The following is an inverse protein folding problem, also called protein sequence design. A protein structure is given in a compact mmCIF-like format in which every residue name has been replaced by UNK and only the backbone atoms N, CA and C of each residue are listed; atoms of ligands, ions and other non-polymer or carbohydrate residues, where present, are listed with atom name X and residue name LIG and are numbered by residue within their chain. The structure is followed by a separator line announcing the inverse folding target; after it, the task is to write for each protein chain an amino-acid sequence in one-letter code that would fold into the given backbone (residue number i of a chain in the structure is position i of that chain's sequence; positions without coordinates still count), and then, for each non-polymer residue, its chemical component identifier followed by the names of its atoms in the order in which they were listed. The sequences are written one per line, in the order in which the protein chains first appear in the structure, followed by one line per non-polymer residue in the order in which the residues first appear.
data_IF_830942997051
#
_entry.id   IF_830942997051
#
_cell.length_a   1.000
_cell.length_b   1.000
_cell.length_c   1.000
_cell.angle_alpha   90.00
_cell.angle_beta   90.00
_cell.angle_gamma   90.00
#
_symmetry.space_group_name_H-M   'P 1'
#
loop_
_entity.id
_entity.type
_entity.pdbx_description
1 polymer ?
#
# COMPACT_ATOMS: atom_id res chain seq x y z
N UNK A 1 1.45 8.31 -76.24
CA UNK A 1 0.34 9.28 -77.01
C UNK A 1 -0.78 8.53 -76.72
N UNK A 2 -1.83 9.14 -75.87
CA UNK A 2 -3.79 9.26 -76.15
C UNK A 2 -4.17 7.73 -75.83
N UNK A 3 -4.51 7.59 -74.78
CA UNK A 3 -6.92 7.47 -74.87
C UNK A 3 -7.27 6.65 -75.44
N UNK A 4 -7.85 5.55 -74.84
CA UNK A 4 -8.41 5.68 -73.51
C UNK A 4 -9.81 4.69 -73.67
N UNK A 5 -10.53 3.90 -73.14
CA UNK A 5 -11.60 3.65 -72.29
C UNK A 5 -12.10 2.03 -73.00
N UNK A 6 -12.75 1.67 -71.65
CA UNK A 6 -14.41 0.51 -71.77
C UNK A 6 -14.82 -0.21 -72.34
N UNK A 7 -14.98 -1.67 -71.96
CA UNK A 7 -16.20 -1.69 -70.78
C UNK A 7 -16.35 -2.90 -70.48
N UNK A 8 -16.54 -3.42 -69.37
CA UNK A 8 -17.84 -4.24 -68.57
C UNK A 8 -18.38 -5.69 -69.55
N UNK A 9 -18.46 -6.81 -68.52
CA UNK A 9 -18.70 -6.95 -66.83
C UNK A 9 -18.89 -8.52 -67.09
N UNK A 10 -19.23 -8.99 -65.60
CA UNK A 10 -19.90 -9.78 -65.21
C UNK A 10 -19.51 -11.30 -65.16
N UNK A 11 -19.82 -12.09 -63.82
CA UNK A 11 -19.47 -13.62 -63.00
C UNK A 11 -18.43 -13.41 -62.19
N UNK A 12 -18.40 -13.58 -61.14
CA UNK A 12 -18.67 -14.52 -60.50
C UNK A 12 -18.90 -14.28 -58.90
N UNK A 13 -19.99 -14.25 -58.06
CA UNK A 13 -20.60 -14.65 -56.83
C UNK A 13 -19.42 -15.24 -55.97
N UNK A 14 -20.64 -15.54 -54.66
CA UNK A 14 -19.07 -15.59 -53.48
C UNK A 14 -19.03 -17.08 -52.87
N UNK A 15 -18.21 -17.10 -52.30
CA UNK A 15 -17.86 -18.42 -51.70
C UNK A 15 -17.77 -17.74 -49.86
N UNK A 16 -19.05 -18.65 -49.33
CA UNK A 16 -18.93 -18.90 -48.07
C UNK A 16 -18.43 -19.78 -47.66
N UNK A 17 -17.56 -20.10 -46.80
CA UNK A 17 -17.67 -21.26 -45.84
C UNK A 17 -17.22 -20.40 -44.38
N UNK A 18 -18.29 -20.69 -43.27
CA UNK A 18 -18.92 -21.79 -42.83
C UNK A 18 -17.85 -22.70 -42.86
N UNK A 19 -17.36 -22.77 -41.28
CA UNK A 19 -16.41 -23.32 -40.73
C UNK A 19 -16.49 -23.65 -38.84
N UNK A 20 -17.44 -24.28 -38.32
CA UNK A 20 -17.85 -24.52 -37.48
C UNK A 20 -16.99 -24.15 -36.04
N UNK A 21 -17.41 -23.77 -34.86
CA UNK A 21 -18.46 -24.35 -34.19
C UNK A 21 -17.96 -25.82 -33.57
N UNK A 22 -16.87 -26.19 -33.07
CA UNK A 22 -16.40 -26.93 -31.72
C UNK A 22 -15.06 -26.91 -31.68
N UNK A 23 -15.03 -25.63 -30.69
CA UNK A 23 -14.45 -26.70 -29.02
C UNK A 23 -14.62 -25.63 -28.38
N UNK A 24 -15.61 -24.71 -27.73
CA UNK A 24 -15.86 -24.24 -26.79
C UNK A 24 -16.78 -25.04 -25.47
N UNK A 25 -16.01 -25.92 -25.34
CA UNK A 25 -17.06 -26.90 -24.55
C UNK A 25 -15.75 -27.92 -23.18
N UNK A 26 -14.59 -26.82 -23.24
CA UNK A 26 -13.53 -27.75 -22.05
C UNK A 26 -13.10 -26.85 -21.17
N UNK A 27 -13.54 -25.87 -20.83
CA UNK A 27 -12.62 -24.53 -20.49
C UNK A 27 -13.83 -24.38 -18.64
N UNK A 28 -14.66 -24.87 -18.20
CA UNK A 28 -15.82 -24.91 -17.08
C UNK A 28 -16.02 -25.68 -15.64
N UNK A 29 -14.11 -26.22 -15.68
CA UNK A 29 -13.84 -27.44 -14.76
C UNK A 29 -12.96 -27.08 -14.04
N UNK A 30 -12.94 -26.25 -13.56
CA UNK A 30 -11.96 -26.30 -11.82
C UNK A 30 -12.30 -24.76 -11.16
N UNK A 31 -13.63 -24.48 -11.00
CA UNK A 31 -13.87 -23.58 -9.93
C UNK A 31 -13.57 -24.45 -8.68
N UNK A 32 -12.16 -24.71 -7.75
CA UNK A 32 -11.59 -25.35 -6.36
C UNK A 32 -11.39 -24.28 -6.15
N UNK A 33 -12.14 -23.92 -4.62
CA UNK A 33 -11.42 -23.35 -3.74
C UNK A 33 -10.13 -23.76 -3.24
N UNK A 34 -9.31 -22.98 -3.41
CA UNK A 34 -7.96 -23.03 -2.85
C UNK A 34 -7.74 -22.18 -1.57
N UNK A 35 -7.27 -23.00 -0.61
CA UNK A 35 -6.73 -22.81 0.76
C UNK A 35 -5.70 -21.88 0.55
N UNK A 36 -5.90 -20.61 1.12
CA UNK A 36 -4.74 -20.06 0.90
C UNK A 36 -3.70 -20.44 2.19
N UNK A 37 -3.36 -21.65 1.90
CA UNK A 37 -1.84 -21.31 2.71
C UNK A 37 -0.21 -21.64 1.60
N UNK A 38 -0.17 -20.05 2.09
CA UNK A 38 1.16 -19.53 1.77
C UNK A 38 2.13 -20.20 2.28
N UNK A 39 3.21 -21.13 2.34
CA UNK A 39 4.27 -20.83 3.43
C UNK A 39 5.02 -20.23 3.44
N UNK A 40 5.97 -19.74 4.54
CA UNK A 40 6.27 -18.59 5.18
C UNK A 40 8.31 -19.26 4.53
N UNK A 41 7.93 -17.73 3.90
CA UNK A 41 10.33 -17.82 3.56
C UNK A 41 10.81 -17.20 4.88
N UNK A 42 11.56 -18.01 5.18
CA UNK A 42 12.28 -17.41 6.72
C UNK A 42 12.89 -16.25 6.97
N UNK A 43 12.94 -15.38 5.60
CA UNK A 43 13.25 -14.23 6.23
C UNK A 43 12.07 -13.05 5.54
N UNK A 44 10.77 -13.72 4.93
CA UNK A 44 9.73 -12.83 4.40
C UNK A 44 8.70 -12.70 5.08
N UNK A 45 8.19 -12.25 6.86
CA UNK A 45 7.40 -12.56 7.48
C UNK A 45 6.23 -11.70 6.22
N UNK A 46 5.48 -12.14 5.81
CA UNK A 46 4.52 -11.31 5.01
C UNK A 46 3.61 -11.46 6.33
N UNK A 47 3.83 -9.67 6.37
CA UNK A 47 2.63 -9.22 7.84
C UNK A 47 1.59 -9.05 6.67
N UNK A 48 0.56 -8.98 7.12
CA UNK A 48 -1.15 -8.87 6.86
C UNK A 48 -0.87 -7.23 6.83
N UNK A 49 -0.20 -6.64 4.86
CA UNK A 49 -1.21 -5.51 4.82
C UNK A 49 -1.87 -5.71 4.65
N UNK A 50 -3.30 -4.43 5.60
CA UNK A 50 -4.75 -4.23 5.03
C UNK A 50 -4.40 -3.46 3.89
N UNK A 51 -3.45 -3.02 3.09
CA UNK A 51 -3.37 -2.22 1.93
C UNK A 51 -3.18 -3.33 0.42
N UNK A 52 -3.40 -4.99 1.19
CA UNK A 52 -3.49 -5.91 0.09
C UNK A 52 -4.76 -5.84 -0.65
N UNK A 53 -5.22 -4.89 -1.73
CA UNK A 53 -5.88 -5.02 -2.73
C UNK A 53 -6.19 -6.53 -2.80
N UNK A 54 -7.70 -7.15 -2.69
CA UNK A 54 -7.94 -8.50 -3.05
C UNK A 54 -7.61 -8.47 -4.64
N UNK A 55 -6.50 -9.11 -5.41
CA UNK A 55 -6.66 -9.09 -6.74
C UNK A 55 -7.63 -9.92 -7.41
N UNK A 56 -8.84 -9.00 -7.27
CA UNK A 56 -9.53 -9.47 -7.98
C UNK A 56 -9.42 -9.58 -9.83
N UNK A 57 -9.66 -11.04 -10.17
CA UNK A 57 -9.42 -12.01 -11.01
C UNK A 57 -9.85 -10.80 -12.50
N UNK A 58 -9.37 -10.24 -13.57
CA UNK A 58 -10.09 -9.85 -14.64
C UNK A 58 -11.16 -10.01 -14.82
N UNK A 59 -12.15 -9.60 -14.68
CA UNK A 59 -13.76 -9.70 -15.48
C UNK A 59 -13.39 -9.79 -16.54
N UNK A 60 -13.81 -10.92 -17.61
CA UNK A 60 -13.43 -10.50 -18.96
C UNK A 60 -14.64 -9.82 -19.81
N UNK A 61 -14.55 -8.51 -20.06
CA UNK A 61 -15.81 -7.97 -20.85
C UNK A 61 -16.00 -8.96 -21.80
N UNK A 62 -17.19 -9.31 -21.94
CA UNK A 62 -17.90 -10.32 -23.01
C UNK A 62 -18.12 -9.76 -23.95
N UNK A 63 -18.39 -8.81 -24.51
CA UNK A 63 -17.93 -8.20 -25.51
C UNK A 63 -17.78 -6.49 -25.35
N UNK A 64 -16.48 -6.13 -26.40
CA UNK A 64 -15.71 -4.93 -26.01
C UNK A 64 -16.59 -3.73 -26.81
N UNK A 65 -17.94 -4.25 -27.92
CA UNK A 65 -18.14 -3.49 -28.98
C UNK A 65 -19.69 -3.28 -28.19
N UNK A 66 -19.83 -3.84 -27.22
CA UNK A 66 -21.23 -3.15 -26.50
C UNK A 66 -21.24 -2.27 -25.65
N UNK A 67 -22.09 -0.92 -26.05
CA UNK A 67 -21.80 0.13 -25.23
C UNK A 67 -22.14 -0.42 -24.00
N UNK A 68 -21.04 -0.18 -22.91
CA UNK A 68 -20.73 -0.44 -22.13
C UNK A 68 -22.04 0.37 -21.34
N UNK A 69 -23.30 -0.41 -20.20
CA UNK A 69 -23.71 0.30 -19.41
C UNK A 69 -23.55 1.06 -18.92
N UNK A 70 -23.83 2.50 -19.26
CA UNK A 70 -22.99 3.45 -18.60
C UNK A 70 -22.58 3.47 -17.11
N UNK A 71 -21.22 2.95 -16.39
CA UNK A 71 -21.13 2.39 -15.42
C UNK A 71 -21.29 3.48 -14.13
N UNK A 72 -21.64 4.94 -14.56
CA UNK A 72 -21.94 5.60 -13.85
C UNK A 72 -23.39 5.97 -13.43
N UNK A 73 -24.20 5.40 -13.93
CA UNK A 73 -25.89 5.26 -13.72
C UNK A 73 -26.11 4.33 -12.95
N UNK A 74 -25.27 2.90 -13.57
CA UNK A 74 -25.54 1.76 -12.27
C UNK A 74 -24.68 2.25 -10.86
N UNK A 75 -23.63 3.03 -11.16
CA UNK A 75 -22.74 3.34 -9.73
C UNK A 75 -24.15 4.50 -8.84
N UNK A 76 -24.31 5.34 -9.42
CA UNK A 76 -25.40 6.30 -9.22
C UNK A 76 -26.71 5.71 -8.35
N UNK A 77 -27.10 4.13 -9.53
CA UNK A 77 -28.62 3.60 -8.34
C UNK A 77 -27.33 3.01 -7.01
N UNK A 78 -26.81 2.40 -7.22
CA UNK A 78 -26.54 1.65 -6.25
C UNK A 78 -26.22 2.76 -4.96
N UNK A 79 -25.36 4.25 -5.05
CA UNK A 79 -25.34 4.90 -4.11
C UNK A 79 -26.59 5.49 -3.72
N UNK A 80 -27.41 5.68 -4.71
CA UNK A 80 -29.01 6.14 -4.66
C UNK A 80 -29.38 5.35 -3.68
N UNK A 81 -29.69 4.05 -3.87
CA UNK A 81 -30.10 2.87 -3.00
C UNK A 81 -29.50 3.10 -1.85
N UNK A 82 -28.17 3.04 -1.98
CA UNK A 82 -27.41 2.90 -0.32
C UNK A 82 -27.45 4.21 0.70
N UNK A 83 -28.05 5.42 -0.11
CA UNK A 83 -28.28 6.34 0.44
C UNK A 83 -29.19 6.65 1.33
N UNK A 84 -30.15 5.93 0.23
CA UNK A 84 -32.03 5.58 0.75
C UNK A 84 -31.86 5.09 1.65
N UNK A 85 -31.16 3.76 1.83
CA UNK A 85 -31.78 2.84 2.95
C UNK A 85 -30.95 3.07 4.26
N UNK A 86 -29.75 4.13 4.39
CA UNK A 86 -29.18 4.98 5.08
C UNK A 86 -30.41 5.87 5.62
N UNK A 87 -31.04 6.25 5.08
CA UNK A 87 -32.43 7.59 5.37
C UNK A 87 -33.71 6.95 6.28
N UNK A 88 -33.72 5.89 5.64
CA UNK A 88 -35.21 4.86 5.88
C UNK A 88 -34.83 4.66 7.76
N UNK A 89 -36.10 5.16 8.27
CA UNK A 89 -36.51 5.17 9.49
C UNK A 89 -35.97 3.84 10.18
N UNK A 90 -35.24 3.33 10.64
CA UNK A 90 -34.26 2.54 11.11
C UNK A 90 -34.88 0.34 11.09
N UNK A 91 -36.01 0.09 10.14
CA UNK A 91 -36.82 -0.39 10.03
C UNK A 91 -36.48 -1.45 8.99
N UNK A 92 -35.49 -1.26 7.63
CA UNK A 92 -35.10 -1.22 6.57
C UNK A 92 -32.94 -1.65 7.54
N UNK A 93 -32.74 -3.16 7.25
CA UNK A 93 -31.70 -3.28 7.32
C UNK A 93 -30.74 -1.77 6.42
N UNK A 94 -29.50 -1.79 7.53
CA UNK A 94 -28.85 -0.56 6.25
C UNK A 94 -28.13 -1.63 4.96
N UNK A 95 -28.29 -1.31 3.96
CA UNK A 95 -27.20 -1.38 2.85
C UNK A 95 -25.68 -2.14 2.98
N UNK A 96 -25.52 -3.27 2.01
CA UNK A 96 -24.72 -3.78 3.21
C UNK A 96 -23.31 -3.11 2.66
N UNK A 97 -22.55 -2.55 3.22
CA UNK A 97 -21.81 -1.70 2.80
C UNK A 97 -20.34 -2.01 2.27
N UNK A 98 -20.45 -3.59 2.44
CA UNK A 98 -19.08 -4.85 2.71
C UNK A 98 -19.55 -4.75 0.81
N UNK A 99 -20.59 -5.58 0.47
CA UNK A 99 -21.08 -5.74 -1.17
C UNK A 99 -20.78 -4.42 -2.02
N UNK A 100 -20.97 -2.96 -1.34
CA UNK A 100 -20.49 -1.49 -2.07
C UNK A 100 -19.27 -1.19 -2.32
N UNK A 101 -18.12 -1.93 -0.93
CA UNK A 101 -17.07 -1.67 -1.00
C UNK A 101 -16.73 -2.75 -2.42
N UNK A 102 -16.85 -4.02 -2.02
CA UNK A 102 -16.84 -5.12 -3.30
C UNK A 102 -17.14 -4.46 -4.66
N UNK A 103 -17.70 -3.83 -4.91
CA UNK A 103 -18.48 -3.24 -6.28
C UNK A 103 -17.50 -1.85 -6.58
N UNK A 104 -17.19 -1.00 -5.81
CA UNK A 104 -15.95 0.00 -6.03
C UNK A 104 -14.65 -0.23 -6.19
N UNK A 105 -14.13 -1.50 -5.23
CA UNK A 105 -12.61 -1.95 -5.24
C UNK A 105 -12.43 -2.85 -6.69
N UNK A 106 -13.79 -3.70 -6.59
CA UNK A 106 -13.67 -4.80 -8.02
C UNK A 106 -13.47 -3.87 -9.25
N UNK A 107 -14.20 -2.59 -9.40
CA UNK A 107 -13.93 -1.69 -10.60
C UNK A 107 -12.72 -0.60 -10.40
N UNK A 108 -12.07 -0.74 -9.48
CA UNK A 108 -11.06 0.03 -9.28
C UNK A 108 -11.25 1.65 -8.65
N UNK A 109 -12.39 1.78 -8.29
CA UNK A 109 -12.77 3.18 -8.27
C UNK A 109 -12.46 3.85 -6.79
N UNK A 110 -11.47 3.39 -6.04
CA UNK A 110 -11.27 3.09 -4.49
C UNK A 110 -11.44 5.08 -4.62
N UNK A 111 -11.29 6.16 -5.43
CA UNK A 111 -11.23 7.67 -4.75
C UNK A 111 -12.74 7.94 -4.67
N UNK A 112 -13.89 6.92 -5.58
CA UNK A 112 -15.21 7.41 -5.39
C UNK A 112 -15.79 7.24 -4.26
N UNK A 113 -15.62 5.91 -3.92
CA UNK A 113 -15.49 5.23 -2.64
C UNK A 113 -15.46 5.87 -1.21
N UNK A 114 -13.88 6.76 -1.84
CA UNK A 114 -13.70 8.04 -0.64
C UNK A 114 -14.72 8.87 -0.49
N UNK A 115 -14.88 9.72 -1.69
CA UNK A 115 -16.11 10.69 -2.39
C UNK A 115 -16.98 10.34 -1.14
N UNK A 116 -17.61 8.79 -1.60
CA UNK A 116 -18.74 9.08 -0.74
C UNK A 116 -18.93 9.00 0.71
N UNK A 117 -17.72 8.37 1.29
CA UNK A 117 -17.81 8.11 2.61
C UNK A 117 -17.21 9.34 3.30
N UNK A 118 -16.91 10.38 2.61
CA UNK A 118 -16.83 11.73 2.99
C UNK A 118 -17.83 12.85 3.31
N UNK A 119 -18.75 12.31 2.00
CA UNK A 119 -20.00 13.17 2.12
C UNK A 119 -21.03 12.45 2.82
N UNK A 120 -20.96 11.25 3.42
CA UNK A 120 -21.90 10.55 4.00
C UNK A 120 -21.64 11.19 6.06
N UNK A 121 -20.09 11.38 6.15
CA UNK A 121 -19.43 11.73 7.46
C UNK A 121 -20.13 12.95 7.37
N UNK A 122 -19.76 13.62 6.36
CA UNK A 122 -20.33 15.28 6.07
C UNK A 122 -22.09 15.67 6.42
N UNK A 123 -22.99 14.91 5.75
CA UNK A 123 -24.33 14.53 6.16
C UNK A 123 -24.85 14.08 7.40
N UNK A 124 -24.38 13.08 7.98
CA UNK A 124 -24.85 12.73 9.52
C UNK A 124 -23.91 13.79 10.37
N UNK A 125 -22.91 14.32 10.80
CA UNK A 125 -22.44 15.45 11.08
C UNK A 125 -23.69 16.38 11.35
N UNK A 126 -23.78 17.09 10.21
CA UNK A 126 -24.96 17.99 9.76
C UNK A 126 -25.77 18.37 10.46
N UNK A 127 -26.96 16.88 10.75
CA UNK A 127 -27.81 16.34 10.68
C UNK A 127 -27.93 16.53 12.11
N UNK A 128 -27.05 15.67 12.77
CA UNK A 128 -26.58 15.65 14.56
C UNK A 128 -26.25 17.08 15.65
N UNK A 129 -25.85 17.84 14.56
CA UNK A 129 -25.67 19.08 14.96
C UNK A 129 -27.28 19.90 15.48
N UNK A 130 -28.29 19.08 15.28
CA UNK A 130 -29.46 19.72 16.08
C UNK A 130 -30.13 18.94 16.80
N UNK A 131 -29.60 18.23 17.33
CA UNK A 131 -30.27 16.63 18.45
C UNK A 131 -29.03 16.94 19.70
N UNK A 132 -28.93 17.30 21.03
CA UNK A 132 -28.04 17.53 21.78
C UNK A 132 -27.50 15.83 22.29
N UNK A 133 -26.14 15.45 22.42
CA UNK A 133 -25.48 14.70 22.69
C UNK A 133 -25.52 12.91 22.56
N UNK A 134 -26.10 12.92 21.03
CA UNK A 134 -26.04 11.83 20.36
C UNK A 134 -24.67 11.62 19.96
N UNK A 135 -24.20 10.22 20.18
CA UNK A 135 -23.12 9.66 19.69
C UNK A 135 -23.12 9.74 18.22
N UNK A 136 -22.44 10.59 17.17
CA UNK A 136 -22.43 10.29 16.08
C UNK A 136 -22.59 9.32 15.61
N UNK A 137 -23.59 8.32 14.64
CA UNK A 137 -23.68 7.34 13.74
C UNK A 137 -22.95 7.24 12.67
N UNK A 138 -21.84 8.01 12.70
CA UNK A 138 -20.89 8.19 11.83
C UNK A 138 -19.34 7.17 11.74
N UNK A 139 -19.35 6.65 12.90
CA UNK A 139 -18.07 5.81 13.63
C UNK A 139 -17.80 4.78 12.51
N UNK A 140 -18.76 3.57 12.27
CA UNK A 140 -18.41 2.68 11.25
C UNK A 140 -17.92 3.39 9.80
N UNK A 141 -18.51 4.50 9.23
CA UNK A 141 -18.31 4.94 8.33
C UNK A 141 -16.65 5.46 8.34
N UNK A 142 -16.53 5.93 9.68
CA UNK A 142 -15.03 7.29 9.63
C UNK A 142 -13.74 5.42 9.98
N UNK A 143 -14.05 4.51 10.19
CA UNK A 143 -13.32 3.11 10.26
C UNK A 143 -12.90 2.90 8.63
N UNK A 144 -13.63 2.71 8.18
CA UNK A 144 -13.79 2.62 6.37
C UNK A 144 -13.23 3.49 5.89
N UNK A 145 -13.21 4.78 5.96
CA UNK A 145 -12.76 6.25 5.59
C UNK A 145 -11.05 6.13 5.72
N UNK A 146 -10.62 5.72 7.00
CA UNK A 146 -9.01 5.44 7.60
C UNK A 146 -8.82 4.69 7.00
N UNK A 147 -9.41 3.23 6.71
CA UNK A 147 -8.84 2.14 5.90
C UNK A 147 -8.89 2.49 4.80
N UNK A 148 -9.93 3.24 4.08
CA UNK A 148 -9.39 3.61 2.49
C UNK A 148 -7.91 4.75 2.45
N UNK A 149 -8.34 5.85 3.32
CA UNK A 149 -6.94 6.13 3.40
C UNK A 149 -5.22 5.75 3.16
N UNK A 150 -5.48 4.82 4.02
CA UNK A 150 -4.35 3.81 4.29
C UNK A 150 -4.05 3.35 3.55
N UNK A 151 -4.84 2.45 2.50
CA UNK A 151 -4.98 1.80 1.04
C UNK A 151 -4.50 2.92 0.15
N UNK A 152 -4.74 3.94 0.14
CA UNK A 152 -4.44 5.13 -0.97
C UNK A 152 -3.28 5.69 -0.61
N UNK A 153 -2.25 5.50 0.50
CA UNK A 153 -1.20 6.14 0.37
C UNK A 153 -1.88 7.41 1.48
N UNK A 154 -2.77 7.66 1.84
CA UNK A 154 -2.67 8.61 2.40
C UNK A 154 -2.67 9.36 3.88
N UNK A 155 -1.20 9.12 4.06
CA UNK A 155 -1.30 8.53 5.80
C UNK A 155 -1.23 9.88 6.72
N UNK A 156 -1.14 10.87 5.92
CA UNK A 156 -1.55 12.40 6.78
C UNK A 156 -3.03 12.44 7.02
N UNK A 157 -4.15 11.96 5.86
CA UNK A 157 -5.48 11.96 6.25
C UNK A 157 -5.57 10.81 7.08
N UNK A 158 -4.99 9.89 7.10
CA UNK A 158 -5.18 8.57 7.89
C UNK A 158 -5.20 8.85 9.27
N UNK A 159 -3.75 9.35 10.03
CA UNK A 159 -3.38 9.53 11.14
C UNK A 159 -4.29 11.04 11.37
N UNK A 160 -4.50 11.99 11.21
CA UNK A 160 -5.32 12.84 11.65
C UNK A 160 -6.54 11.59 12.04
N UNK A 161 -7.21 11.55 11.10
CA UNK A 161 -8.45 11.27 11.45
C UNK A 161 -8.16 10.01 12.44
N UNK A 162 -7.54 8.71 12.45
CA UNK A 162 -6.53 7.64 13.92
C UNK A 162 -6.70 8.56 15.10
N UNK A 163 -6.18 9.66 14.98
CA UNK A 163 -5.89 10.55 16.30
C UNK A 163 -6.87 11.37 17.08
N UNK A 164 -7.99 11.53 16.07
CA UNK A 164 -9.52 11.70 16.37
C UNK A 164 -10.11 10.85 16.74
N UNK A 165 -9.98 9.40 16.03
CA UNK A 165 -10.97 8.11 16.63
C UNK A 165 -10.16 7.83 18.02
N UNK A 166 -9.01 7.86 18.45
CA UNK A 166 -8.58 7.46 19.48
C UNK A 166 -8.81 7.97 20.31
N UNK A 167 -8.74 9.38 21.00
CA UNK A 167 -9.56 10.76 21.43
C UNK A 167 -11.18 10.49 21.55
N UNK A 168 -11.54 10.76 20.83
CA UNK A 168 -13.47 10.31 20.89
C UNK A 168 -13.14 8.87 21.53
N UNK A 169 -13.11 8.02 20.80
CA UNK A 169 -13.23 6.00 21.57
C UNK A 169 -11.82 5.67 21.29
N UNK A 170 -11.18 5.32 22.43
CA UNK A 170 -10.15 4.97 23.17
C UNK A 170 -10.83 3.40 22.87
N UNK A 171 -11.88 2.83 23.14
CA UNK A 171 -12.55 1.56 23.82
C UNK A 171 -12.72 0.80 22.24
N UNK A 172 -12.38 1.80 20.91
CA UNK A 172 -13.03 1.00 20.30
C UNK A 172 -12.05 0.40 19.49
N UNK A 173 -11.84 -1.55 19.05
CA UNK A 173 -11.05 -2.48 18.93
C UNK A 173 -10.23 -1.93 17.83
N UNK A 174 -11.32 -1.70 16.51
CA UNK A 174 -10.83 -1.30 15.36
C UNK A 174 -10.17 -0.39 14.70
N UNK A 175 -10.21 1.12 15.72
CA UNK A 175 -9.61 2.16 15.79
C UNK A 175 -8.13 1.27 15.97
N UNK A 176 -7.94 1.28 17.32
CA UNK A 176 -6.37 0.32 17.36
C UNK A 176 -5.80 -0.56 16.66
N UNK A 177 -6.77 -1.65 15.47
CA UNK A 177 -6.27 -2.39 14.58
C UNK A 177 -5.73 -1.62 13.22
N UNK A 178 -6.75 -0.71 12.70
CA UNK A 178 -6.43 -0.04 11.52
C UNK A 178 -4.90 1.28 12.23
N UNK A 179 -4.93 1.75 13.74
CA UNK A 179 -3.37 2.21 14.23
C UNK A 179 -2.17 1.47 13.96
N UNK A 180 -2.23 0.01 14.54
CA UNK A 180 -1.40 -0.85 14.00
C UNK A 180 -1.39 -0.79 12.61
N UNK A 181 -2.10 -0.89 11.50
CA UNK A 181 -1.99 -0.67 10.27
C UNK A 181 -1.21 0.19 9.43
N UNK A 182 -1.05 2.10 9.84
CA UNK A 182 -1.03 2.81 9.67
C UNK A 182 0.89 2.41 10.40
N UNK A 183 0.93 1.56 10.68
CA UNK A 183 2.48 1.76 11.17
C UNK A 183 3.41 0.22 10.84
N UNK A 184 2.23 -0.87 9.90
CA UNK A 184 2.93 -1.86 9.02
C UNK A 184 3.65 -1.62 8.55
N UNK A 185 3.69 -0.74 7.17
CA UNK A 185 4.69 -0.40 5.92
C UNK A 185 5.82 -0.19 6.58
N UNK A 186 6.09 0.41 7.56
CA UNK A 186 7.50 0.45 8.61
C UNK A 186 8.00 -0.22 9.38
N UNK A 187 6.90 -1.41 9.94
CA UNK A 187 7.18 -2.38 10.60
C UNK A 187 8.68 -2.95 10.50
N UNK A 188 8.91 -3.66 8.99
CA UNK A 188 9.96 -4.19 8.62
C UNK A 188 11.80 -3.59 8.71
N UNK A 189 11.19 -2.48 8.42
CA UNK A 189 12.72 -1.72 8.75
C UNK A 189 12.82 -0.61 9.45
N UNK A 190 11.58 -0.84 11.05
CA UNK A 190 11.91 -0.01 11.47
C UNK A 190 11.20 -0.69 13.06
N UNK A 191 12.16 -0.52 14.23
CA UNK A 191 11.95 -1.84 15.24
C UNK A 191 10.78 -0.65 16.09
N UNK A 192 11.02 0.57 16.68
CA UNK A 192 9.92 1.33 17.11
C UNK A 192 8.34 1.15 16.23
N UNK A 193 8.68 1.15 14.78
CA UNK A 193 7.35 1.01 14.38
C UNK A 193 6.96 -0.45 14.39
N UNK A 194 6.92 -1.43 14.25
CA UNK A 194 6.95 -2.78 15.06
C UNK A 194 6.92 -2.88 16.44
N UNK A 195 7.71 -2.22 17.07
CA UNK A 195 7.08 -1.75 18.73
C UNK A 195 5.82 -1.55 18.79
N UNK A 196 5.00 -0.56 18.00
CA UNK A 196 3.75 0.56 17.88
C UNK A 196 2.69 -0.93 17.48
N UNK A 197 3.39 -1.31 16.48
CA UNK A 197 1.99 -2.80 15.71
C UNK A 197 1.54 -3.46 16.73
N UNK A 198 2.78 -3.97 17.45
CA UNK A 198 2.70 -5.31 18.42
C UNK A 198 1.72 -4.46 19.76
N UNK A 199 2.07 -3.54 20.16
CA UNK A 199 1.27 -2.74 21.26
C UNK A 199 -0.30 -2.42 20.86
N UNK A 200 -0.25 -2.12 19.48
CA UNK A 200 -1.65 -1.57 19.30
C UNK A 200 -2.58 -2.89 19.00
N UNK A 201 -2.18 -3.93 18.05
CA UNK A 201 -2.37 -4.87 17.91
C UNK A 201 -2.99 -6.02 19.52
N UNK A 202 -2.27 -5.96 20.39
CA UNK A 202 -2.44 -6.58 21.54
C UNK A 202 -3.40 -5.05 22.24
N UNK A 203 -3.35 -4.17 21.98
CA UNK A 203 -4.49 -3.34 22.37
C UNK A 203 -5.84 -3.68 22.09
N UNK A 204 -5.70 -4.32 20.61
CA UNK A 204 -7.36 -4.78 19.83
C UNK A 204 -7.41 -5.95 20.19
N UNK A 205 -6.57 -6.97 20.94
CA UNK A 205 -7.02 -8.12 21.10
C UNK A 205 -7.64 -8.24 22.94
N UNK A 206 -6.98 -7.02 23.25
CA UNK A 206 -7.52 -7.05 24.99
C UNK A 206 -8.94 -6.34 25.30
N UNK A 207 -8.99 -5.43 24.09
CA UNK A 207 -10.80 -5.01 23.97
C UNK A 207 -11.33 -6.12 23.48
N UNK A 208 -11.50 -6.59 22.57
CA UNK A 208 -12.25 -7.50 21.86
C UNK A 208 -10.85 -9.43 21.60
N UNK A 209 -11.34 -10.06 22.48
CA UNK A 209 -10.66 -11.23 22.42
C UNK A 209 -10.77 -12.15 20.92
N UNK A 210 -12.04 -12.18 20.54
CA UNK A 210 -12.55 -12.47 19.60
C UNK A 210 -12.62 -12.07 18.42
N UNK A 211 -11.74 -10.84 18.52
CA UNK A 211 -11.94 -9.52 17.09
C UNK A 211 -12.27 -10.31 15.89
N UNK A 212 -12.93 -9.64 15.29
CA UNK A 212 -13.16 -9.67 13.79
C UNK A 212 -12.71 -8.32 12.81
N UNK A 213 -12.30 -8.03 11.93
CA UNK A 213 -11.34 -7.14 11.94
C UNK A 213 -11.98 -7.35 10.01
N UNK A 214 -11.95 -6.27 9.24
CA UNK A 214 -11.58 -5.83 7.76
C UNK A 214 -10.91 -7.06 7.00
N UNK A 215 -11.54 -7.73 6.08
CA UNK A 215 -10.79 -8.37 5.02
C UNK A 215 -9.98 -10.08 5.88
N UNK A 216 -11.09 -10.27 6.47
CA UNK A 216 -11.14 -11.63 7.13
C UNK A 216 -9.90 -11.72 8.51
N UNK A 217 -9.35 -10.44 8.98
CA UNK A 217 -8.19 -10.35 9.92
C UNK A 217 -9.05 -10.59 11.19
N UNK A 218 -8.48 -11.58 11.90
CA UNK A 218 -9.14 -12.19 12.88
C UNK A 218 -7.96 -12.29 13.78
N UNK A 219 -8.73 -12.43 15.19
CA UNK A 219 -7.53 -12.69 16.45
C UNK A 219 -7.14 -13.77 15.82
N UNK A 220 -7.23 -15.20 15.81
CA UNK A 220 -5.98 -16.40 15.15
C UNK A 220 -5.13 -15.94 14.67
N UNK A 221 -5.25 -15.31 13.74
CA UNK A 221 -4.13 -14.45 12.35
C UNK A 221 -3.26 -13.33 13.39
N UNK A 222 -4.53 -12.36 14.06
CA UNK A 222 -3.05 -11.38 14.68
C UNK A 222 -2.32 -12.11 15.77
N UNK A 223 -2.81 -13.33 16.21
CA UNK A 223 -1.77 -13.66 18.02
C UNK A 223 -0.60 -14.49 16.74
N UNK A 224 -0.97 -14.78 15.75
CA UNK A 224 0.12 -15.44 15.24
C UNK A 224 1.16 -14.07 14.16
N UNK A 225 0.84 -13.44 14.30
CA UNK A 225 1.47 -12.16 13.66
C UNK A 225 2.35 -11.49 14.69
N UNK A 226 1.49 -11.48 16.06
CA UNK A 226 2.09 -10.72 17.22
C UNK A 226 3.45 -11.58 17.58
N UNK A 227 3.02 -13.17 17.49
CA UNK A 227 4.37 -13.85 17.86
C UNK A 227 5.66 -13.44 17.10
N UNK A 228 5.52 -13.66 15.52
CA UNK A 228 6.60 -13.60 15.04
C UNK A 228 7.42 -12.13 15.01
N UNK A 229 6.22 -10.75 15.48
CA UNK A 229 6.77 -9.52 15.64
C UNK A 229 7.92 -9.32 16.43
N UNK A 230 7.24 -10.18 17.84
CA UNK A 230 7.62 -9.83 19.07
C UNK A 230 9.20 -10.57 19.03
N UNK A 231 9.17 -11.51 17.84
CA UNK A 231 10.63 -12.21 18.36
C UNK A 231 11.44 -11.69 17.52
N UNK A 232 11.20 -10.68 17.16
CA UNK A 232 12.35 -9.47 16.22
C UNK A 232 12.60 -8.25 17.06
N UNK A 233 11.29 -7.62 17.47
CA UNK A 233 11.24 -6.73 18.14
C UNK A 233 11.85 -6.52 19.55
N UNK A 234 12.67 -5.22 19.82
CA UNK A 234 13.14 -5.27 21.29
C UNK A 234 12.16 -5.52 22.17
N UNK A 235 12.22 -5.96 23.77
CA UNK A 235 10.83 -6.06 24.44
C UNK A 235 11.21 -4.40 25.03
N UNK A 236 12.13 -3.67 25.66
CA UNK A 236 12.35 -2.32 25.58
C UNK A 236 11.26 -1.60 24.75
N UNK A 237 11.53 -1.68 23.48
CA UNK A 237 10.87 -0.84 22.53
C UNK A 237 9.44 -1.03 22.83
N UNK A 238 9.10 -2.36 22.65
CA UNK A 238 7.68 -3.06 22.76
C UNK A 238 7.03 -2.11 23.97
N UNK A 239 7.37 -1.86 25.12
CA UNK A 239 6.97 -1.27 26.75
C UNK A 239 7.07 -0.14 26.36
N UNK A 240 7.96 1.02 25.70
CA UNK A 240 8.06 2.19 25.33
C UNK A 240 6.83 2.65 24.56
N UNK A 241 6.54 1.82 23.27
CA UNK A 241 5.10 1.90 22.78
C UNK A 241 4.07 1.69 23.77
N UNK A 242 3.87 0.31 24.18
CA UNK A 242 2.44 0.32 24.93
C UNK A 242 2.57 1.42 26.20
N UNK A 243 3.67 1.70 26.70
CA UNK A 243 3.46 3.49 27.84
C UNK A 243 3.16 4.53 27.42
N UNK A 244 3.94 4.78 25.68
CA UNK A 244 3.21 6.12 25.01
C UNK A 244 1.73 5.81 24.38
N UNK A 245 1.14 4.39 24.63
CA UNK A 245 -0.35 4.09 23.70
C UNK A 245 -1.30 4.78 25.37
N UNK A 246 -0.67 4.17 26.49
CA UNK A 246 -1.25 4.33 27.79
C UNK A 246 -1.76 5.93 27.87
N UNK A 247 -0.62 6.61 27.50
CA UNK A 247 -0.62 8.13 27.90
C UNK A 247 -1.89 8.70 26.92
N UNK A 248 -1.54 8.24 25.35
CA UNK A 248 -2.64 8.80 24.86
C UNK A 248 -3.91 8.39 24.86
N UNK A 249 -4.21 7.57 25.65
CA UNK A 249 -5.49 7.01 26.27
C UNK A 249 -6.24 8.39 27.42
N UNK A 250 -4.52 8.52 28.35
CA UNK A 250 -5.31 9.30 29.44
C UNK A 250 -4.40 10.54 29.77
N UNK A 251 -4.68 11.40 28.38
CA UNK A 251 -3.16 12.40 28.79
C UNK A 251 -4.21 13.46 29.82
N UNK A 252 -4.83 13.06 31.01
CA UNK A 252 -5.09 13.87 32.05
C UNK A 252 -4.88 12.69 33.22
N UNK A 253 -3.83 11.92 33.25
CA UNK A 253 -3.51 10.85 33.81
C UNK A 253 -2.56 11.23 34.38
N UNK A 254 -1.50 12.20 33.87
CA UNK A 254 0.01 12.40 34.13
C UNK A 254 -0.14 13.51 35.90
N UNK A 255 -0.99 14.13 35.10
CA UNK A 255 -0.73 15.50 36.37
C UNK A 255 -1.51 15.02 37.99
N UNK A 256 -2.05 13.76 37.93
CA UNK A 256 -2.32 13.34 39.30
C UNK A 256 -1.33 12.75 39.83
N UNK A 257 -0.27 12.35 39.15
CA UNK A 257 0.80 11.63 40.05
C UNK A 257 1.98 12.47 40.95
N UNK A 258 2.26 13.56 40.56
CA UNK A 258 3.37 14.50 40.83
C UNK A 258 2.44 14.95 42.65
N UNK A 259 0.92 15.18 42.60
CA UNK A 259 0.60 15.96 43.78
C UNK A 259 0.12 14.92 44.81
N UNK A 260 0.28 13.43 45.05
CA UNK A 260 -0.41 12.37 45.92
C UNK A 260 0.86 11.08 46.26
N UNK A 261 1.93 11.56 45.86
CA UNK A 261 3.09 10.61 46.41
C UNK A 261 3.23 11.08 47.81
N UNK A 262 2.72 10.37 48.60
CA UNK A 262 3.20 10.59 50.33
C UNK A 262 4.35 9.60 50.01
N UNK A 263 5.69 9.76 51.05
CA UNK A 263 6.64 8.54 51.00
C UNK A 263 6.24 7.95 51.92
N UNK A 264 6.39 6.98 51.90
CA UNK A 264 6.34 5.55 52.71
C UNK A 264 8.04 5.44 53.00
N UNK A 265 7.83 5.77 54.41
CA UNK A 265 9.33 5.50 55.05
C UNK A 265 9.76 4.39 55.03
N UNK A 266 10.45 3.36 54.45
CA UNK A 266 11.05 2.37 55.29
C UNK A 266 12.69 3.12 55.53
N UNK A 267 13.21 2.83 56.95
CA UNK A 267 13.99 3.87 57.08
C UNK A 267 15.55 2.54 57.33
N UNK A 268 16.67 3.40 57.05
CA UNK A 268 17.89 3.45 57.55
C UNK A 268 18.88 1.99 57.15
N UNK A 269 20.13 2.27 57.17
CA UNK A 269 20.97 3.42 57.41
C UNK A 269 22.59 3.31 56.57
N UNK A 270 23.43 4.40 56.83
CA UNK A 270 23.93 5.13 55.90
C UNK A 270 25.33 4.45 55.71
N UNK A 271 26.33 6.10 55.01
CA UNK A 271 27.57 6.19 54.40
C UNK A 271 27.90 7.06 54.33
N UNK A 272 28.76 7.45 54.80
CA UNK A 272 29.14 9.43 54.73
C UNK A 272 29.82 9.67 53.50
N UNK A 273 28.84 11.22 53.70
CA UNK A 273 30.12 12.23 52.89
C UNK A 273 31.51 12.57 53.16
N UNK A 274 32.27 13.28 51.97
CA UNK A 274 32.30 14.28 52.47
C UNK A 274 32.46 15.42 51.32
N UNK A 275 31.92 16.26 51.42
CA UNK A 275 32.21 17.73 51.67
C UNK A 275 33.50 17.98 51.13
N UNK A 276 33.30 19.02 49.66
CA UNK A 276 34.46 19.86 49.52
C UNK A 276 34.05 21.26 48.84
N UNK A 277 34.27 22.04 48.61
CA UNK A 277 33.86 23.67 49.17
C UNK A 277 33.94 24.08 47.47
N UNK A 278 32.68 25.05 47.36
CA UNK A 278 33.16 25.69 46.17
C UNK A 278 33.97 26.87 46.57
N UNK A 279 34.28 27.35 45.12
CA UNK A 279 34.13 28.53 45.16
C UNK A 279 33.57 29.50 43.68
N UNK A 280 33.15 30.80 44.09
CA UNK A 280 32.34 31.88 44.11
C UNK A 280 33.38 32.81 43.07
N UNK A 281 33.25 33.27 41.91
CA UNK A 281 33.54 34.63 41.09
C UNK A 281 32.83 34.51 40.11
N UNK A 282 32.52 36.05 39.61
CA UNK A 282 32.16 37.08 39.83
C UNK A 282 31.13 37.89 38.50
N UNK A 283 30.50 39.09 39.30
CA UNK A 283 29.62 39.56 38.07
C UNK A 283 30.48 40.77 37.25
N UNK A 284 30.32 40.93 35.94
CA UNK A 284 30.28 41.72 34.76
C UNK A 284 31.70 42.46 34.59
N UNK A 285 31.77 42.95 33.46
CA UNK A 285 30.43 43.94 32.47
C UNK A 285 30.48 44.26 30.98
N UNK A 286 29.34 44.33 30.53
CA UNK A 286 29.34 44.86 28.99
C UNK A 286 30.17 46.39 29.23
N UNK A 287 30.50 47.19 27.63
CA UNK A 287 29.28 46.92 26.61
C UNK A 287 30.24 47.34 25.61
N UNK A 288 29.91 47.43 24.00
CA UNK A 288 30.59 48.36 23.45
C UNK A 288 29.35 48.05 21.97
N UNK A 289 28.88 49.00 21.53
CA UNK A 289 27.86 49.31 20.58
C UNK A 289 28.82 49.62 19.58
N UNK A 290 28.97 49.06 18.79
CA UNK A 290 29.71 49.77 16.85
C UNK A 290 28.76 49.91 15.93
N UNK A 291 28.18 50.56 15.64
CA UNK A 291 27.28 50.79 14.30
C UNK A 291 27.76 50.24 12.82
N UNK A 292 27.45 49.85 12.07
CA UNK A 292 27.69 48.88 10.70
C UNK A 292 26.32 49.57 10.07
N UNK A 293 26.82 50.63 9.20
CA UNK A 293 25.94 50.60 8.09
C UNK A 293 25.11 49.84 7.10
N UNK A 294 23.90 51.01 6.51
CA UNK A 294 22.91 50.65 6.32
C UNK A 294 22.64 50.76 4.60
N UNK A 295 22.74 50.05 3.73
CA UNK A 295 22.31 49.95 2.41
C UNK A 295 23.01 48.29 1.27
N UNK A 296 22.36 48.69 0.62
CA UNK A 296 20.54 48.27 0.12
C UNK A 296 20.08 47.18 0.00
N UNK A 297 18.96 46.70 -0.48
CA UNK A 297 18.03 45.97 -0.59
C UNK A 297 18.78 44.63 -1.72
N UNK A 298 19.53 43.52 -0.64
CA UNK A 298 19.54 42.13 -1.70
C UNK A 298 17.76 41.54 -2.07
N UNK A 299 17.34 40.77 -3.03
CA UNK A 299 16.34 40.18 -3.65
C UNK A 299 16.87 38.91 -2.34
N UNK A 300 15.81 38.25 -1.70
CA UNK A 300 15.79 36.85 -0.87
C UNK A 300 16.00 35.73 -1.73
N UNK A 301 16.99 35.50 -1.81
CA UNK A 301 17.74 34.23 -2.36
C UNK A 301 16.66 32.83 -1.94
N UNK A 302 16.08 32.15 -2.50
CA UNK A 302 15.47 31.23 -2.12
C UNK A 302 15.96 30.18 -0.79
N UNK A 303 14.91 30.34 -0.41
CA UNK A 303 15.18 29.88 1.07
C UNK A 303 15.69 27.96 0.44
N UNK A 304 16.87 27.96 1.03
CA UNK A 304 17.28 26.61 1.03
C UNK A 304 16.35 25.46 1.32
N UNK A 305 15.70 24.66 0.14
CA UNK A 305 15.48 23.44 0.66
C UNK A 305 15.29 22.88 1.62
N UNK A 306 14.06 22.91 2.54
CA UNK A 306 13.93 22.06 4.00
C UNK A 306 14.42 20.69 3.72
N UNK A 307 15.22 20.18 3.84
CA UNK A 307 16.22 18.76 3.98
C UNK A 307 14.79 17.66 4.43
N UNK A 308 14.24 17.25 2.91
CA UNK A 308 13.35 16.61 3.18
C UNK A 308 13.75 15.04 3.83
N UNK A 309 12.98 14.78 4.72
CA UNK A 309 13.65 13.78 5.35
C UNK A 309 13.35 12.27 4.31
N UNK A 310 14.75 11.58 4.40
CA UNK A 310 15.01 10.86 2.92
C UNK A 310 14.08 9.53 3.01
N UNK A 311 13.33 9.80 1.45
CA UNK A 311 12.26 9.39 1.23
C UNK A 311 12.81 7.63 1.03
N UNK A 312 11.51 6.61 1.49
CA UNK A 312 11.81 5.66 1.66
C UNK A 312 11.80 4.66 0.72
N UNK A 313 12.90 3.41 0.28
CA UNK A 313 12.80 2.98 -0.85
C UNK A 313 11.46 2.13 -1.42
N UNK A 314 10.68 2.22 -0.56
CA UNK A 314 9.32 1.82 -1.32
C UNK A 314 8.19 2.13 -1.88
N UNK A 315 8.17 3.84 -1.40
CA UNK A 315 8.03 5.45 -1.70
C UNK A 315 8.50 5.25 -3.03
N UNK A 316 9.64 5.48 -3.41
CA UNK A 316 10.63 5.74 -4.17
C UNK A 316 11.01 4.87 -5.52
N UNK A 317 10.55 3.53 -4.96
CA UNK A 317 9.84 2.70 -6.08
C UNK A 317 8.59 2.84 -6.87
N UNK A 318 7.68 3.14 -5.85
CA UNK A 318 5.86 3.32 -5.91
C UNK A 318 6.29 4.55 -7.18
N UNK A 319 6.63 5.51 -6.67
CA UNK A 319 6.76 6.95 -7.42
C UNK A 319 7.38 6.77 -8.65
N UNK A 320 8.47 5.70 -9.13
CA UNK A 320 9.17 5.48 -10.14
C UNK A 320 8.77 4.96 -10.81
N UNK A 321 7.84 3.67 -10.57
CA UNK A 321 7.03 2.90 -11.21
C UNK A 321 5.71 3.80 -11.86
N UNK A 322 4.71 4.67 -11.08
CA UNK A 322 3.90 5.76 -11.51
C UNK A 322 4.51 6.66 -12.53
N UNK A 323 5.72 7.08 -12.54
CA UNK A 323 6.10 7.81 -13.31
C UNK A 323 6.53 6.66 -14.54
N UNK A 324 6.78 5.53 -14.53
CA UNK A 324 7.21 4.82 -15.72
C UNK A 324 5.78 4.78 -16.52
N UNK A 325 4.80 4.41 -16.18
CA UNK A 325 2.87 4.10 -15.99
C UNK A 325 3.02 5.36 -16.88
N UNK A 326 3.00 6.82 -16.73
CA UNK A 326 2.71 8.15 -17.14
C UNK A 326 3.84 8.41 -18.47
N UNK A 327 4.73 7.54 -18.78
CA UNK A 327 5.47 8.02 -20.14
C UNK A 327 7.02 9.11 -19.49
N UNK A 328 7.02 9.37 -18.22
CA UNK A 328 8.14 10.36 -17.74
C UNK A 328 9.20 9.45 -17.25
N UNK A 329 9.84 8.86 -18.49
CA UNK A 329 11.03 7.74 -18.10
C UNK A 329 11.97 9.14 -17.40
N UNK A 330 12.33 10.24 -18.12
CA UNK A 330 13.51 10.83 -16.87
C UNK A 330 13.28 11.07 -15.65
N UNK A 331 11.92 11.04 -14.82
CA UNK A 331 11.92 10.68 -14.00
C UNK A 331 11.95 9.90 -13.09
N UNK A 332 11.29 8.81 -13.67
CA UNK A 332 11.37 7.24 -13.55
C UNK A 332 13.20 6.92 -13.11
N UNK A 333 13.75 7.50 -14.25
CA UNK A 333 15.34 6.68 -14.80
C UNK A 333 15.90 7.53 -12.99
N UNK A 334 15.75 8.94 -13.08
CA UNK A 334 16.15 9.88 -11.86
C UNK A 334 15.73 9.08 -9.83
N UNK A 335 14.30 8.47 -9.90
CA UNK A 335 13.90 7.88 -8.92
C UNK A 335 14.64 6.60 -8.81
N UNK A 336 15.21 5.67 -9.89
CA UNK A 336 15.73 4.43 -9.59
C UNK A 336 16.89 4.41 -9.60
N UNK A 337 17.47 5.26 -9.62
CA UNK A 337 18.71 5.98 -9.41
C UNK A 337 19.35 6.21 -7.51
N UNK A 338 18.46 7.01 -7.92
CA UNK A 338 18.19 7.34 -6.06
C UNK A 338 17.77 5.69 -5.15
N UNK A 339 17.03 5.12 -5.84
CA UNK A 339 17.20 3.88 -4.94
C UNK A 339 18.22 2.70 -5.29
N UNK A 340 19.11 2.87 -6.07
CA UNK A 340 20.31 2.22 -6.31
C UNK A 340 21.46 2.62 -5.58
N UNK A 341 21.31 4.26 -5.77
CA UNK A 341 22.08 5.04 -4.76
C UNK A 341 22.36 4.19 -3.12
N UNK A 342 21.42 3.70 -2.58
CA UNK A 342 20.86 3.00 -1.00
C UNK A 342 21.65 1.76 -1.31
N UNK A 343 20.39 0.84 -2.27
CA UNK A 343 20.62 -0.54 -1.98
C UNK A 343 21.07 -0.64 -3.78
N UNK A 344 22.56 -1.05 -4.12
CA UNK A 344 22.86 -1.12 -5.75
C UNK A 344 22.40 -2.44 -6.64
N UNK A 345 22.11 -3.69 -5.40
CA UNK A 345 21.79 -4.94 -5.84
C UNK A 345 20.08 -5.23 -5.63
N UNK A 346 19.43 -3.53 -5.55
CA UNK A 346 17.74 -3.61 -5.33
C UNK A 346 17.15 -4.04 -7.18
N UNK A 347 16.83 -5.47 -7.35
CA UNK A 347 16.22 -5.89 -8.22
C UNK A 347 15.08 -5.17 -8.72
N UNK A 348 14.24 -4.46 -8.02
CA UNK A 348 13.16 -3.63 -9.06
C UNK A 348 13.73 -2.84 -9.66
N UNK A 349 14.68 -1.56 -8.92
CA UNK A 349 15.02 -0.53 -9.58
C UNK A 349 16.24 -0.96 -10.79
N UNK A 350 16.96 -1.85 -10.55
CA UNK A 350 17.93 -2.53 -12.23
C UNK A 350 16.86 -2.77 -12.69
N UNK A 351 16.05 -3.56 -12.88
CA UNK A 351 14.53 -4.51 -13.32
C UNK A 351 14.26 -2.91 -13.99
N UNK A 352 13.80 -1.93 -13.63
CA UNK A 352 12.72 -0.52 -13.49
C UNK A 352 13.93 0.24 -14.61
N UNK A 353 14.93 0.36 -14.59
CA UNK A 353 15.92 1.18 -15.31
C UNK A 353 16.20 0.44 -16.85
N UNK A 354 16.38 -0.33 -16.65
CA UNK A 354 16.00 -1.34 -17.60
C UNK A 354 14.65 -1.14 -18.61
N UNK A 355 13.30 -1.32 -17.84
CA UNK A 355 12.22 -0.73 -18.93
C UNK A 355 12.20 0.17 -19.39
N UNK A 356 12.84 1.31 -18.48
CA UNK A 356 12.58 2.53 -18.97
C UNK A 356 13.85 3.07 -20.03
N UNK A 357 14.42 2.31 -20.22
CA UNK A 357 15.56 2.61 -21.22
C UNK A 357 15.35 1.60 -22.53
N UNK A 358 14.32 0.79 -22.43
CA UNK A 358 14.38 0.15 -23.28
C UNK A 358 13.50 0.67 -24.57
N UNK A 359 12.40 1.83 -24.47
CA UNK A 359 11.84 2.64 -25.12
C UNK A 359 12.83 3.47 -25.94
N UNK A 360 14.59 3.12 -25.77
CA UNK A 360 15.19 3.82 -26.37
C UNK A 360 15.87 3.30 -27.30
N UNK A 361 15.82 2.85 -28.69
CA UNK A 361 16.75 2.10 -29.59
C UNK A 361 18.34 2.00 -29.26
N UNK A 362 18.63 3.31 -29.15
CA UNK A 362 20.22 3.13 -28.81
C UNK A 362 20.63 3.09 -28.14
N UNK A 363 19.88 2.65 -26.88
CA UNK A 363 20.18 2.42 -25.87
C UNK A 363 20.07 0.84 -25.45
N UNK A 364 19.40 0.04 -26.42
CA UNK A 364 19.30 -1.69 -26.28
C UNK A 364 20.56 -2.29 -25.93
N UNK A 365 21.47 -2.14 -26.83
CA UNK A 365 22.66 -3.29 -26.80
C UNK A 365 22.90 -3.24 -25.43
N UNK A 366 23.00 -2.13 -24.83
CA UNK A 366 23.89 -1.91 -23.47
C UNK A 366 22.71 -2.42 -22.19
N UNK A 367 21.58 -2.17 -22.42
CA UNK A 367 20.54 -2.33 -21.60
C UNK A 367 20.22 -4.34 -21.35
N UNK A 368 20.46 -4.55 -23.04
CA UNK A 368 20.64 -5.70 -22.98
C UNK A 368 21.70 -6.84 -21.99
N UNK A 369 22.63 -6.31 -22.12
CA UNK A 369 24.16 -6.76 -21.41
C UNK A 369 23.94 -6.73 -19.86
N UNK A 370 22.84 -5.51 -19.63
CA UNK A 370 22.49 -6.06 -18.56
C UNK A 370 21.18 -6.33 -17.97
N UNK A 371 20.34 -6.30 -18.74
CA UNK A 371 19.23 -7.37 -18.96
C UNK A 371 19.92 -9.38 -18.15
N UNK A 372 21.10 -9.25 -19.30
CA UNK A 372 21.33 -10.83 -19.13
C UNK A 372 22.37 -11.08 -17.84
N UNK A 373 23.10 -9.66 -17.40
CA UNK A 373 23.21 -10.08 -15.93
C UNK A 373 22.63 -10.09 -14.86
N UNK A 374 21.33 -9.53 -15.06
CA UNK A 374 20.09 -9.23 -13.94
C UNK A 374 19.87 -10.96 -13.73
N UNK A 375 19.14 -11.47 -14.92
CA UNK A 375 18.88 -12.67 -14.99
C UNK A 375 19.97 -14.21 -14.67
N UNK A 376 20.88 -13.83 -15.12
CA UNK A 376 21.82 -14.79 -14.44
C UNK A 376 22.24 -14.48 -13.06
N UNK A 377 21.94 -13.96 -12.42
CA UNK A 377 21.42 -13.60 -10.54
C UNK A 377 21.12 -15.25 -10.14
N UNK A 378 21.43 -15.59 -9.38
CA UNK A 378 20.79 -17.18 -8.83
C UNK A 378 20.10 -16.58 -7.47
N UNK A 379 20.27 -15.52 -6.75
CA UNK A 379 19.19 -14.83 -5.61
C UNK A 379 17.80 -14.23 -6.33
N UNK A 380 17.49 -14.59 -7.44
CA UNK A 380 16.00 -14.14 -7.87
C UNK A 380 15.16 -14.87 -7.48
N UNK A 381 14.20 -14.19 -6.85
CA UNK A 381 12.77 -15.05 -6.25
C UNK A 381 11.71 -15.38 -7.66
N UNK A 382 11.14 -16.54 -7.36
CA UNK A 382 10.34 -16.80 -8.38
C UNK A 382 9.31 -15.90 -9.17
N UNK A 383 9.38 -14.74 -8.88
CA UNK A 383 8.84 -14.08 -8.99
C UNK A 383 9.07 -13.06 -9.85
N UNK A 384 10.29 -12.57 -9.40
CA UNK A 384 10.99 -11.71 -10.19
C UNK A 384 11.70 -12.30 -11.38
N UNK A 385 12.33 -13.74 -11.45
CA UNK A 385 12.30 -14.47 -12.53
C UNK A 385 11.25 -14.73 -13.49
N UNK A 386 9.91 -14.67 -12.92
CA UNK A 386 8.22 -14.62 -14.18
C UNK A 386 8.75 -13.07 -14.55
N UNK A 387 8.79 -11.94 -14.21
CA UNK A 387 8.76 -10.40 -14.21
C UNK A 387 9.87 -10.42 -15.43
N UNK A 388 10.69 -10.86 -15.20
CA UNK A 388 12.03 -10.36 -16.26
C UNK A 388 12.06 -11.64 -17.55
N UNK A 389 11.22 -12.79 -16.83
CA UNK A 389 10.34 -14.21 -18.20
C UNK A 389 9.77 -13.16 -19.30
N UNK A 390 8.94 -12.92 -18.64
CA UNK A 390 7.82 -12.25 -19.47
C UNK A 390 7.87 -10.76 -20.47
N UNK A 391 8.57 -10.05 -19.80
CA UNK A 391 9.82 -8.80 -20.29
C UNK A 391 10.38 -9.19 -21.82
N UNK A 392 11.29 -10.36 -21.32
CA UNK A 392 12.31 -10.96 -21.71
C UNK A 392 11.41 -11.22 -23.32
N UNK A 393 10.32 -12.38 -23.03
CA UNK A 393 9.72 -12.87 -24.44
C UNK A 393 8.80 -11.60 -25.20
N UNK A 394 8.01 -10.52 -24.36
CA UNK A 394 7.66 -9.60 -25.09
C UNK A 394 8.48 -8.86 -25.69
N UNK A 395 8.95 -8.07 -24.66
CA UNK A 395 10.03 -6.78 -25.56
C UNK A 395 10.88 -6.70 -26.03
N UNK A 396 11.80 -7.65 -25.58
CA UNK A 396 13.01 -8.55 -26.11
C UNK A 396 13.49 -9.65 -27.25
N UNK A 397 12.47 -10.38 -27.03
CA UNK A 397 11.95 -10.96 -28.25
C UNK A 397 12.68 -12.69 -28.24
N UNK A 398 14.02 -12.68 -26.89
CA UNK A 398 15.02 -14.09 -26.36
C UNK A 398 13.98 -14.80 -25.74
N UNK A 399 13.65 -15.68 -26.68
CA UNK A 399 12.21 -17.00 -26.75
C UNK A 399 13.03 -17.81 -25.63
N UNK A 400 14.81 -17.95 -26.00
CA UNK A 400 15.69 -19.08 -25.32
C UNK A 400 15.58 -18.79 -24.18
N UNK A 401 16.14 -17.50 -23.48
CA UNK A 401 15.86 -16.67 -22.20
C UNK A 401 14.78 -16.64 -21.36
N UNK A 402 13.65 -16.66 -22.12
CA UNK A 402 12.20 -16.57 -21.29
C UNK A 402 12.27 -17.73 -20.70
N UNK A 403 12.41 -19.10 -21.84
CA UNK A 403 11.73 -20.21 -21.13
C UNK A 403 12.92 -20.52 -20.10
N UNK A 404 14.35 -20.66 -20.04
CA UNK A 404 14.92 -20.71 -19.08
C UNK A 404 14.29 -19.94 -17.77
N UNK A 405 14.00 -18.55 -17.79
CA UNK A 405 13.56 -17.99 -16.21
C UNK A 405 12.60 -18.64 -16.00
N UNK A 406 11.61 -19.02 -17.38
CA UNK A 406 9.54 -19.29 -16.80
C UNK A 406 10.13 -21.60 -15.96
N UNK A 407 11.06 -21.94 -16.39
CA UNK A 407 12.06 -22.95 -15.69
C UNK A 407 11.94 -23.20 -14.82
N UNK A 408 13.10 -22.38 -14.66
CA UNK A 408 13.45 -21.60 -13.21
C UNK A 408 12.08 -21.22 -12.19
N UNK A 409 11.37 -20.98 -12.75
CA UNK A 409 10.41 -20.46 -11.94
C UNK A 409 9.07 -21.52 -11.43
N UNK A 410 9.01 -22.64 -11.95
CA UNK A 410 8.29 -24.06 -12.38
C UNK A 410 9.21 -24.92 -11.13
N UNK A 411 10.29 -24.95 -11.38
CA UNK A 411 11.29 -25.39 -10.21
C UNK A 411 11.24 -25.04 -8.71
N UNK A 412 11.29 -23.56 -8.82
CA UNK A 412 11.59 -22.84 -7.75
C UNK A 412 10.08 -22.49 -6.82
N UNK A 413 8.95 -22.59 -7.73
CA UNK A 413 7.66 -22.30 -7.20
C UNK A 413 6.45 -22.87 -8.29
N UNK A 414 6.29 -24.02 -8.28
CA UNK A 414 5.31 -24.92 -8.78
C UNK A 414 3.89 -24.29 -8.94
N UNK A 415 3.58 -23.71 -7.81
CA UNK A 415 1.95 -23.38 -7.49
C UNK A 415 2.24 -21.90 -8.50
N UNK A 416 2.99 -21.17 -8.49
CA UNK A 416 2.72 -19.52 -9.38
C UNK A 416 2.75 -19.93 -10.22
N UNK A 417 3.67 -21.05 -10.78
CA UNK A 417 3.54 -20.88 -12.28
C UNK A 417 2.65 -21.81 -12.82
N UNK A 418 1.44 -22.61 -11.90
CA UNK A 418 0.50 -23.15 -12.39
C UNK A 418 -0.55 -21.98 -12.58
N UNK A 419 -0.45 -21.38 -11.24
CA UNK A 419 -1.74 -20.20 -11.34
C UNK A 419 -1.59 -18.96 -12.44
N UNK A 420 -0.27 -19.19 -13.20
CA UNK A 420 0.21 -17.97 -14.32
C UNK A 420 -0.28 -18.66 -15.59
N UNK A 421 -0.11 -19.71 -15.34
CA UNK A 421 -0.22 -20.82 -17.03
C UNK A 421 1.12 -20.78 -17.49
N UNK A 422 1.88 -21.10 -16.82
CA UNK A 422 3.35 -20.91 -17.52
C UNK A 422 3.67 -22.03 -19.02
N UNK A 423 3.17 -23.25 -18.26
CA UNK A 423 3.15 -24.44 -19.58
C UNK A 423 2.59 -23.99 -20.84
N UNK A 424 1.72 -23.29 -21.01
CA UNK A 424 1.26 -22.73 -22.04
C UNK A 424 2.19 -21.20 -22.95
N UNK A 425 2.75 -20.62 -22.03
CA UNK A 425 3.70 -19.49 -22.06
C UNK A 425 4.98 -20.16 -22.92
N UNK A 426 5.83 -20.94 -22.07
CA UNK A 426 6.66 -22.50 -22.44
C UNK A 426 6.38 -22.68 -23.99
N UNK A 427 5.19 -23.30 -23.63
CA UNK A 427 4.73 -24.11 -25.47
C UNK A 427 4.46 -23.03 -26.52
N UNK A 428 3.74 -21.92 -26.10
CA UNK A 428 3.94 -21.00 -27.18
C UNK A 428 5.25 -20.49 -27.78
N UNK A 429 6.30 -20.19 -26.61
CA UNK A 429 7.27 -19.77 -27.26
C UNK A 429 8.50 -20.68 -27.61
N UNK A 430 8.07 -22.12 -27.66
CA UNK A 430 8.57 -22.83 -28.46
C UNK A 430 8.08 -23.46 -29.90
N UNK A 431 7.02 -22.48 -30.07
CA UNK A 431 6.69 -22.32 -31.28
C UNK A 431 7.67 -21.71 -32.58
N UNK A 432 7.93 -22.16 -33.78
CA UNK A 432 8.52 -21.49 -34.41
C UNK A 432 8.14 -20.22 -35.18
N UNK A 433 9.06 -18.90 -35.38
CA UNK A 433 8.39 -17.92 -35.77
C UNK A 433 8.23 -17.88 -37.27
N UNK A 434 6.97 -18.15 -37.81
CA UNK A 434 6.68 -17.99 -38.83
C UNK A 434 6.80 -16.98 -40.39
#
# INVERSE_FOLDING_TARGET
MTQILKRAGEWVRPVRRDVSLLSLAALVALAGCGDDGFAANENSSVLFSPLRTQSAAPTVVEDPDAPGKDGIQEIQSIVANFEQGMMADGTQAPPNMIDLEAEFIQRGRYLDLVGIYQNMIKKNTVQAAGADGAATATGPIELRLVRAYLRLGQMSLAREMLDKMIQDNADSPMTWFLNAAYWLPEAADSPDAAARVVANWQKTLEIEPNFVGFDQANAPSIREQLAVLRERTPADKIAEATAELHRKMNPNAVEKRDADAKPVAVAQAPVEEPEVEAPKVEEAPEPAVVAEVKAPAEEPAPAPAESAKPQRIPHLMAFANMALAQEQTGEAVKLFKQVLAREPEHFGAQFGLIRAGWMHPAQRPELEKNLRALAARSDLSAREELDLGRFVYYDTQDRALAIKLWESVKKKNPKLAESVGLDALIEDAKRPVE
#
